data_IF_137456740158
#
_entry.id   IF_137456740158
#
_cell.length_a   1.000
_cell.length_b   1.000
_cell.length_c   1.000
_cell.angle_alpha   90.00
_cell.angle_beta   90.00
_cell.angle_gamma   90.00
#
_symmetry.space_group_name_H-M   'P 1'
#
loop_
_entity.id
_entity.type
_entity.pdbx_description
1 polymer ?
#
# COMPACT_ATOMS: atom_id res chain seq x y z
N UNK A 1 -6.99 -26.53 -1.52
CA UNK A 1 -8.50 -26.31 -1.59
C UNK A 1 -8.57 -25.34 -0.94
N UNK A 2 -9.73 -24.23 -0.83
CA UNK A 2 -10.61 -23.65 0.95
C UNK A 2 -11.61 -23.50 0.99
N UNK A 3 -11.89 -23.50 2.47
CA UNK A 3 -12.88 -23.41 2.81
C UNK A 3 -13.58 -22.21 2.83
N UNK A 4 -14.44 -21.79 2.89
CA UNK A 4 -15.17 -20.32 4.25
C UNK A 4 -16.53 -20.70 4.36
N UNK A 5 -16.71 -20.34 5.43
CA UNK A 5 -18.27 -20.47 6.35
C UNK A 5 -17.94 -19.46 6.88
N UNK A 6 -19.28 -18.80 7.57
CA UNK A 6 -19.95 -18.28 7.97
C UNK A 6 -21.67 -18.73 8.74
N UNK A 7 -21.19 -18.60 9.69
CA UNK A 7 -23.21 -18.30 10.22
C UNK A 7 -23.33 -17.78 11.36
N UNK A 8 -24.37 -16.70 11.35
CA UNK A 8 -25.08 -16.06 12.52
C UNK A 8 -25.82 -15.03 11.94
N UNK A 9 -26.62 -14.02 12.62
CA UNK A 9 -27.71 -13.19 12.28
C UNK A 9 -27.26 -11.65 11.78
N UNK A 10 -27.98 -11.14 10.64
CA UNK A 10 -27.58 -9.93 10.38
C UNK A 10 -28.43 -8.79 10.97
N UNK A 11 -28.42 -7.71 10.76
CA UNK A 11 -28.66 -6.51 11.53
C UNK A 11 -30.68 -6.43 11.78
N UNK A 12 -30.97 -7.12 11.09
CA UNK A 12 -32.18 -7.55 11.44
C UNK A 12 -32.61 -8.72 12.27
N UNK A 13 -31.98 -9.08 12.76
CA UNK A 13 -32.31 -10.49 13.20
C UNK A 13 -32.50 -11.63 12.82
N UNK A 14 -32.21 -11.83 11.01
CA UNK A 14 -32.12 -13.07 10.07
C UNK A 14 -31.04 -14.06 9.86
N UNK A 15 -31.13 -15.05 9.84
CA UNK A 15 -30.14 -16.10 9.36
C UNK A 15 -29.31 -15.73 8.60
N UNK A 16 -28.24 -15.43 8.64
CA UNK A 16 -27.44 -15.48 7.27
C UNK A 16 -26.32 -16.22 7.63
N UNK A 17 -25.30 -16.52 6.10
CA UNK A 17 -23.80 -17.21 6.13
C UNK A 17 -24.47 -18.41 5.20
N UNK A 18 -23.01 -19.01 5.32
CA UNK A 18 -22.88 -20.31 4.28
C UNK A 18 -22.11 -20.81 4.54
N UNK A 19 -21.53 -21.87 3.19
CA UNK A 19 -20.30 -23.11 3.46
C UNK A 19 -20.11 -22.93 1.48
N UNK A 20 -18.81 -22.33 1.53
CA UNK A 20 -18.75 -21.88 -0.36
C UNK A 20 -16.78 -23.16 -0.17
N UNK A 21 -16.95 -23.73 -1.11
CA UNK A 21 -15.93 -24.36 -0.98
C UNK A 21 -15.46 -24.22 -2.83
N UNK A 22 -13.90 -23.54 -2.59
CA UNK A 22 -13.18 -23.30 -4.02
C UNK A 22 -11.59 -23.85 -4.25
N UNK A 23 -11.71 -24.27 -5.46
CA UNK A 23 -10.46 -24.77 -5.97
C UNK A 23 -9.31 -24.45 -7.03
N UNK A 24 -8.58 -23.87 -7.10
CA UNK A 24 -7.63 -23.60 -7.96
C UNK A 24 -6.39 -23.92 -7.69
N UNK A 25 -5.77 -23.86 -8.72
CA UNK A 25 -3.97 -24.35 -8.79
C UNK A 25 -3.51 -22.68 -8.64
N UNK A 26 -2.29 -22.95 -8.54
CA UNK A 26 -0.64 -21.81 -8.47
C UNK A 26 0.01 -22.32 -8.98
N UNK A 27 0.96 -21.69 -9.93
CA UNK A 27 1.92 -21.28 -10.46
C UNK A 27 2.76 -20.44 -10.63
N UNK A 28 3.83 -20.88 -10.72
CA UNK A 28 5.30 -19.78 -11.54
C UNK A 28 6.19 -19.93 -11.99
N UNK A 29 6.53 -19.49 -13.04
CA UNK A 29 7.44 -19.44 -14.06
C UNK A 29 8.98 -18.31 -14.35
N UNK A 30 9.82 -18.33 -13.77
CA UNK A 30 10.78 -17.01 -13.55
C UNK A 30 12.20 -17.27 -13.86
N UNK A 31 12.88 -16.70 -14.56
CA UNK A 31 14.14 -16.75 -14.75
C UNK A 31 15.30 -15.51 -14.95
N UNK A 32 16.39 -15.36 -14.92
CA UNK A 32 17.36 -14.13 -14.23
C UNK A 32 18.19 -14.12 -16.01
N UNK A 33 18.90 -13.85 -16.01
CA UNK A 33 19.64 -13.32 -16.90
C UNK A 33 21.00 -12.18 -16.34
N UNK A 34 22.20 -12.11 -16.45
CA UNK A 34 23.21 -11.73 -15.96
C UNK A 34 23.61 -11.07 -16.96
N UNK A 35 22.96 -9.76 -17.50
CA UNK A 35 23.87 -8.89 -18.79
C UNK A 35 25.17 -8.33 -18.64
N UNK A 36 25.53 -8.13 -17.66
CA UNK A 36 26.96 -7.58 -17.52
C UNK A 36 27.19 -8.35 -16.08
N UNK A 37 28.67 -7.75 -15.35
CA UNK A 37 28.48 -7.70 -13.99
C UNK A 37 28.31 -6.52 -12.91
N UNK A 38 27.45 -5.82 -13.47
CA UNK A 38 26.76 -4.92 -12.86
C UNK A 38 25.64 -4.93 -13.09
N UNK A 39 24.86 -5.52 -14.36
CA UNK A 39 23.53 -5.38 -14.62
C UNK A 39 22.92 -7.03 -15.03
N UNK A 40 21.73 -7.35 -14.16
CA UNK A 40 20.48 -8.25 -14.40
C UNK A 40 19.67 -7.83 -14.47
N UNK A 41 18.96 -8.72 -15.43
CA UNK A 41 17.60 -8.71 -15.72
C UNK A 41 16.97 -9.94 -15.08
N UNK A 42 15.85 -9.82 -14.75
CA UNK A 42 15.02 -10.63 -13.79
C UNK A 42 13.68 -10.75 -14.55
N UNK A 43 12.66 -12.11 -15.15
CA UNK A 43 11.64 -12.02 -15.18
C UNK A 43 10.61 -12.98 -14.30
N UNK A 44 9.82 -12.81 -14.38
CA UNK A 44 8.60 -14.09 -13.87
C UNK A 44 7.52 -13.46 -13.96
N UNK A 45 6.59 -14.99 -14.77
CA UNK A 45 5.15 -14.47 -14.66
C UNK A 45 4.51 -16.17 -13.90
N UNK A 46 3.62 -15.26 -12.98
CA UNK A 46 2.69 -16.71 -12.11
C UNK A 46 1.03 -16.38 -12.31
N UNK A 47 0.88 -17.04 -11.83
CA UNK A 47 -0.67 -17.88 -11.85
C UNK A 47 -0.99 -17.78 -10.08
N UNK A 48 -1.68 -16.76 -9.49
CA UNK A 48 -1.98 -16.77 -8.26
C UNK A 48 -3.49 -16.69 -8.25
N UNK A 49 -4.57 -17.38 -6.62
CA UNK A 49 -5.53 -17.29 -6.69
C UNK A 49 -5.87 -16.90 -4.91
N UNK A 50 -6.98 -16.20 -4.60
CA UNK A 50 -7.31 -16.31 -3.88
C UNK A 50 -8.76 -16.76 -3.62
N UNK A 51 -9.43 -17.73 -2.53
CA UNK A 51 -11.04 -17.45 -2.20
C UNK A 51 -11.61 -16.28 -2.12
N UNK A 52 -12.17 -15.65 -1.86
CA UNK A 52 -13.44 -14.44 -1.70
C UNK A 52 -13.02 -14.99 0.05
N UNK A 53 -13.28 -13.61 0.72
CA UNK A 53 -13.20 -13.63 1.90
C UNK A 53 -14.29 -13.97 2.73
N UNK A 54 -14.68 -14.43 3.97
CA UNK A 54 -15.72 -14.55 4.55
C UNK A 54 -16.88 -13.36 4.58
N UNK A 55 -15.72 -12.16 4.95
CA UNK A 55 -16.11 -10.97 4.94
C UNK A 55 -16.79 -10.47 3.56
N UNK A 56 -16.46 -10.52 2.95
CA UNK A 56 -16.52 -10.30 1.17
C UNK A 56 -17.69 -11.15 0.89
N UNK A 57 -17.84 -12.31 1.54
CA UNK A 57 -19.11 -12.93 0.85
C UNK A 57 -20.36 -12.58 1.95
N UNK A 58 -20.42 -12.27 3.02
CA UNK A 58 -21.22 -12.48 3.72
C UNK A 58 -21.66 -11.22 4.75
N UNK A 59 -21.00 -9.98 5.08
CA UNK A 59 -21.00 -8.92 5.62
C UNK A 59 -22.68 -7.90 4.93
N UNK A 60 -22.99 -7.97 6.53
CA UNK A 60 -24.33 -7.39 6.11
C UNK A 60 -24.19 -6.34 7.53
N UNK A 61 -23.53 -5.37 7.65
CA UNK A 61 -23.49 -4.73 9.08
C UNK A 61 -22.98 -3.12 8.49
N UNK A 62 -22.92 -2.29 9.76
CA UNK A 62 -22.01 -1.64 10.45
C UNK A 62 -20.62 -1.97 10.31
N UNK A 63 -19.94 -1.17 9.89
CA UNK A 63 -17.97 -0.96 10.03
C UNK A 63 -17.91 0.19 10.85
N UNK A 64 -17.67 -0.07 11.79
CA UNK A 64 -17.50 1.34 13.09
C UNK A 64 -15.64 2.32 12.21
N UNK A 65 -15.28 1.50 12.01
CA UNK A 65 -14.04 1.69 11.66
C UNK A 65 -14.32 3.17 10.21
N UNK A 66 -14.78 2.65 9.38
CA UNK A 66 -15.09 3.33 8.19
C UNK A 66 -16.22 4.26 8.49
N UNK A 67 -17.27 4.19 9.16
CA UNK A 67 -18.42 4.82 9.08
C UNK A 67 -19.66 4.55 7.77
N UNK A 68 -19.42 3.11 7.20
CA UNK A 68 -19.82 2.51 6.26
C UNK A 68 -20.97 1.40 6.64
N UNK A 69 -21.87 1.24 5.98
CA UNK A 69 -22.58 -0.03 5.79
C UNK A 69 -22.17 -1.18 4.43
N UNK A 70 -21.84 -2.27 5.31
CA UNK A 70 -20.73 -3.28 4.28
C UNK A 70 -22.12 -4.27 3.79
N UNK A 71 -21.81 -4.46 2.81
CA UNK A 71 -22.85 -5.88 1.94
C UNK A 71 -21.69 -6.74 1.43
N UNK A 72 -21.90 -7.95 1.78
CA UNK A 72 -21.14 -8.72 0.85
C UNK A 72 -22.06 -9.26 0.02
N UNK A 73 -21.17 -10.06 -1.13
CA UNK A 73 -22.01 -11.23 -2.15
C UNK A 73 -21.67 -12.05 -2.38
N UNK A 74 -22.61 -13.28 -1.53
CA UNK A 74 -22.15 -14.43 -1.58
C UNK A 74 -22.58 -15.41 -2.60
N UNK A 75 -22.29 -14.74 -4.18
CA UNK A 75 -22.41 -15.27 -5.13
C UNK A 75 -20.93 -15.25 -5.75
N UNK A 76 -20.11 -14.57 -5.04
CA UNK A 76 -18.78 -14.39 -5.35
C UNK A 76 -18.12 -15.66 -6.19
N UNK A 77 -16.96 -15.54 -7.19
CA UNK A 77 -16.24 -16.91 -7.08
C UNK A 77 -14.81 -17.00 -6.79
N UNK A 78 -13.81 -17.62 -6.85
CA UNK A 78 -11.80 -17.09 -7.05
C UNK A 78 -11.40 -16.10 -8.05
N UNK A 79 -10.88 -15.09 -6.96
CA UNK A 79 -10.46 -14.47 -7.90
C UNK A 79 -8.99 -14.98 -8.72
N UNK A 80 -8.73 -14.73 -9.70
CA UNK A 80 -7.38 -15.11 -10.33
C UNK A 80 -6.47 -14.30 -10.70
N UNK A 81 -5.42 -14.63 -10.57
CA UNK A 81 -4.45 -13.44 -11.05
C UNK A 81 -3.66 -14.30 -11.78
N UNK A 82 -3.02 -13.24 -13.18
CA UNK A 82 -1.90 -13.72 -13.65
C UNK A 82 -1.02 -12.35 -13.46
N UNK A 83 0.02 -12.44 -13.38
CA UNK A 83 1.13 -11.54 -13.42
C UNK A 83 2.55 -11.91 -14.06
N UNK A 84 2.88 -10.80 -14.67
CA UNK A 84 4.09 -10.54 -15.24
C UNK A 84 4.73 -9.32 -15.01
N UNK A 85 6.06 -9.62 -14.37
CA UNK A 85 6.74 -8.55 -13.77
C UNK A 85 8.56 -8.76 -13.99
N UNK A 86 9.38 -7.69 -14.88
CA UNK A 86 10.58 -8.03 -15.00
C UNK A 86 11.13 -6.68 -14.30
N UNK A 87 12.55 -7.34 -13.70
CA UNK A 87 13.07 -6.36 -13.29
C UNK A 87 14.46 -6.20 -13.63
N UNK A 88 14.63 -4.81 -13.61
CA UNK A 88 16.27 -4.35 -14.28
C UNK A 88 16.76 -3.90 -13.19
N UNK A 89 18.18 -4.83 -12.77
CA UNK A 89 19.02 -4.21 -11.50
C UNK A 89 20.63 -3.53 -12.10
N UNK A 90 20.95 -2.81 -11.52
CA UNK A 90 22.31 -2.08 -11.58
C UNK A 90 22.97 -2.28 -10.57
N UNK A 91 24.14 -2.18 -9.87
CA UNK A 91 24.87 -2.25 -8.86
C UNK A 91 26.07 -2.22 -9.44
N UNK A 92 26.88 -0.94 -8.83
CA UNK A 92 28.34 -1.15 -8.60
C UNK A 92 29.16 -0.61 -7.54
N UNK A 93 28.76 -0.80 -6.34
CA UNK A 93 28.86 -0.42 -4.88
C UNK A 93 28.88 1.13 -4.55
N UNK A 94 28.66 2.28 -5.74
CA UNK A 94 28.38 3.59 -6.00
C UNK A 94 26.69 3.61 -5.77
N UNK A 95 26.43 3.05 -6.42
CA UNK A 95 24.94 3.18 -7.24
C UNK A 95 24.08 1.85 -7.02
N UNK A 96 23.09 1.89 -6.82
CA UNK A 96 21.96 0.57 -6.73
C UNK A 96 20.52 1.16 -7.59
N UNK A 97 20.57 0.58 -8.32
CA UNK A 97 19.05 1.07 -9.16
C UNK A 97 18.72 -0.52 -9.70
N UNK A 98 17.36 -0.50 -9.08
CA UNK A 98 16.28 -1.30 -9.94
C UNK A 98 15.06 -0.48 -10.56
N UNK A 99 14.64 -1.04 -11.54
CA UNK A 99 13.42 -0.64 -12.34
C UNK A 99 12.76 -1.82 -12.70
N UNK A 100 11.44 -1.98 -12.01
CA UNK A 100 10.16 -3.24 -11.70
C UNK A 100 9.41 -2.72 -12.56
N UNK A 101 9.31 -3.37 -14.21
CA UNK A 101 7.43 -3.11 -14.65
C UNK A 101 6.71 -4.41 -14.44
N UNK A 102 5.40 -4.41 -14.14
CA UNK A 102 4.60 -5.19 -14.16
C UNK A 102 3.07 -4.86 -15.18
N UNK A 103 2.58 -5.77 -15.63
CA UNK A 103 1.28 -6.38 -15.62
C UNK A 103 0.66 -7.18 -15.72
N UNK A 104 -0.68 -6.95 -14.91
CA UNK A 104 -1.21 -7.90 -13.89
C UNK A 104 -2.74 -8.13 -14.88
N UNK A 105 -3.60 -9.14 -15.06
CA UNK A 105 -4.76 -9.46 -15.50
C UNK A 105 -5.60 -10.13 -14.14
N UNK A 106 -6.51 -9.88 -13.81
CA UNK A 106 -6.76 -10.28 -12.43
C UNK A 106 -8.51 -10.97 -13.36
N UNK A 107 -8.78 -11.87 -12.66
CA UNK A 107 -10.16 -12.34 -13.31
C UNK A 107 -11.22 -12.61 -11.69
N UNK A 108 -12.15 -11.95 -11.74
CA UNK A 108 -12.63 -11.48 -10.75
C UNK A 108 -12.34 -10.92 -9.84
N UNK A 109 -11.64 -9.93 -9.97
CA UNK A 109 -11.42 -8.82 -8.91
C UNK A 109 -11.89 -7.92 -7.81
N UNK A 110 -12.14 -8.20 -6.80
CA UNK A 110 -12.73 -8.03 -5.55
C UNK A 110 -12.69 -6.88 -5.37
N UNK A 111 -13.55 -5.68 -5.26
CA UNK A 111 -13.55 -4.38 -4.92
C UNK A 111 -15.10 -4.31 -4.04
N UNK A 112 -15.33 -3.01 -3.45
CA UNK A 112 -16.58 -2.73 -2.83
C UNK A 112 -16.83 -0.85 -3.54
N UNK A 113 -17.71 -0.95 -3.78
CA UNK A 113 -18.11 0.82 -3.83
C UNK A 113 -19.54 1.33 -3.33
N UNK A 114 -19.68 2.09 -3.45
CA UNK A 114 -20.87 2.82 -3.04
C UNK A 114 -21.98 2.69 -3.71
N UNK A 115 -22.94 2.88 -2.85
CA UNK A 115 -24.45 2.22 -3.62
C UNK A 115 -25.25 3.72 -3.34
N UNK A 116 -26.23 3.61 -4.16
CA UNK A 116 -26.58 5.46 -3.96
C UNK A 116 -27.92 5.42 -2.77
N UNK A 117 -28.16 4.08 -1.99
CA UNK A 117 -29.06 4.14 -0.95
C UNK A 117 -27.76 4.19 0.63
N UNK A 118 -28.59 4.94 1.56
CA UNK A 118 -28.06 5.07 3.08
C UNK A 118 -29.20 3.95 3.88
N UNK A 119 -28.51 3.32 5.01
CA UNK A 119 -29.14 2.39 5.57
C UNK A 119 -29.21 3.21 7.16
N UNK A 120 -30.43 3.34 7.74
CA UNK A 120 -30.39 3.70 9.07
C UNK A 120 -30.54 3.07 10.31
N UNK A 121 -29.40 2.71 11.36
CA UNK A 121 -30.08 1.65 12.21
C UNK A 121 -29.69 2.98 13.33
N UNK A 122 -29.56 1.81 14.86
CA UNK A 122 -29.89 2.43 15.91
C UNK A 122 -28.62 3.03 15.71
N UNK A 123 -27.62 3.55 16.02
CA UNK A 123 -26.62 3.70 15.31
C UNK A 123 -26.32 5.22 14.79
N UNK A 124 -27.05 5.29 13.98
CA UNK A 124 -27.14 6.36 12.94
C UNK A 124 -27.57 6.24 11.54
N UNK A 125 -27.03 7.30 10.64
CA UNK A 125 -27.80 6.88 9.42
C UNK A 125 -26.04 6.44 8.38
N UNK A 126 -25.77 5.43 7.95
CA UNK A 126 -24.36 5.03 6.70
C UNK A 126 -24.64 4.98 5.09
N UNK A 127 -24.11 5.36 4.87
CA UNK A 127 -24.01 5.37 3.56
C UNK A 127 -23.40 3.42 3.20
N UNK A 128 -24.36 2.91 1.82
CA UNK A 128 -24.32 1.54 2.17
C UNK A 128 -22.97 1.43 0.92
N UNK A 129 -21.73 0.55 1.10
CA UNK A 129 -20.84 0.04 0.21
C UNK A 129 -21.24 -1.27 0.04
N UNK A 130 -21.04 -1.97 -1.41
CA UNK A 130 -21.62 -3.29 -2.02
C UNK A 130 -20.27 -3.75 -2.28
N UNK A 131 -19.87 -5.14 -1.88
CA UNK A 131 -18.73 -6.03 -2.69
C UNK A 131 -19.25 -6.13 -3.67
N UNK A 132 -18.18 -6.11 -4.81
CA UNK A 132 -18.33 -6.59 -6.58
C UNK A 132 -17.28 -6.87 -6.84
N UNK A 133 -17.48 -7.94 -8.05
CA UNK A 133 -16.53 -8.95 -8.62
C UNK A 133 -16.59 -7.94 -10.06
N UNK A 134 -14.72 -7.73 -10.72
CA UNK A 134 -15.07 -7.31 -12.38
C UNK A 134 -13.48 -7.91 -12.77
N UNK A 135 -13.17 -8.40 -13.79
CA UNK A 135 -12.73 -8.51 -14.63
C UNK A 135 -11.50 -7.13 -14.49
N UNK A 136 -10.44 -6.96 -14.36
CA UNK A 136 -9.40 -6.12 -14.04
C UNK A 136 -8.34 -6.36 -14.59
N UNK A 137 -7.02 -5.08 -14.78
CA UNK A 137 -6.33 -4.91 -15.80
C UNK A 137 -5.09 -4.26 -15.24
N UNK A 138 -4.07 -4.34 -14.24
CA UNK A 138 -3.31 -3.98 -13.52
C UNK A 138 -1.75 -3.53 -14.22
N UNK A 139 -1.57 -2.46 -14.43
CA UNK A 139 0.47 -1.88 -15.06
C UNK A 139 0.72 -1.00 -13.82
N UNK A 140 1.86 -1.15 -14.12
CA UNK A 140 2.63 -0.29 -12.75
C UNK A 140 4.19 -0.50 -13.29
N UNK A 141 4.80 0.42 -12.53
CA UNK A 141 5.91 0.64 -13.09
C UNK A 141 6.98 1.24 -11.23
N UNK A 142 7.75 0.52 -10.61
CA UNK A 142 8.58 0.98 -9.36
C UNK A 142 9.80 1.50 -9.73
N UNK A 143 10.35 2.60 -9.11
CA UNK A 143 12.07 2.73 -9.63
C UNK A 143 12.72 2.88 -8.25
N UNK A 144 13.64 2.51 -8.11
CA UNK A 144 14.10 2.38 -6.71
C UNK A 144 15.48 3.03 -7.23
N UNK A 145 16.41 3.59 -6.42
CA UNK A 145 17.66 4.70 -6.71
C UNK A 145 18.54 4.38 -5.24
N UNK A 146 19.04 3.86 -4.74
CA UNK A 146 20.50 4.24 -4.05
C UNK A 146 21.34 5.29 -4.40
N UNK A 147 22.00 6.08 -3.90
CA UNK A 147 23.16 6.31 -4.32
C UNK A 147 24.28 6.63 -3.02
N UNK A 148 25.49 6.27 -2.62
CA UNK A 148 26.25 5.57 -1.59
C UNK A 148 27.39 6.42 -2.15
N UNK A 149 27.66 7.52 -2.96
CA UNK A 149 29.02 8.11 -2.81
C UNK A 149 30.48 7.55 -2.02
N UNK A 150 30.60 6.90 -0.66
CA UNK A 150 31.18 6.76 -0.23
C UNK A 150 31.84 7.80 1.43
N UNK A 151 32.01 7.40 2.29
CA UNK A 151 31.76 8.62 3.31
C UNK A 151 30.45 8.37 4.10
N UNK A 152 29.85 9.50 4.61
CA UNK A 152 28.81 10.01 5.25
C UNK A 152 27.21 9.86 4.61
N UNK A 153 27.40 9.89 3.20
CA UNK A 153 26.16 10.32 2.68
C UNK A 153 25.19 8.99 1.80
N UNK A 154 24.36 8.98 2.43
CA UNK A 154 23.29 8.06 1.68
C UNK A 154 22.20 8.87 1.34
N UNK A 155 22.12 8.56 -0.37
CA UNK A 155 20.33 9.09 -0.88
C UNK A 155 19.87 8.20 -1.54
N UNK A 156 18.61 7.96 -0.95
CA UNK A 156 17.25 7.11 -1.88
C UNK A 156 16.35 8.03 -2.75
N UNK A 157 15.82 6.94 -3.35
CA UNK A 157 14.98 7.47 -3.99
C UNK A 157 13.87 6.46 -4.40
N UNK A 158 12.52 6.66 -4.66
CA UNK A 158 11.86 5.36 -4.99
C UNK A 158 10.68 6.35 -5.59
N UNK A 159 10.41 6.03 -6.78
CA UNK A 159 8.90 6.39 -7.79
C UNK A 159 8.14 5.39 -7.52
N UNK A 160 6.73 5.31 -7.86
CA UNK A 160 5.82 5.01 -7.75
C UNK A 160 5.08 4.86 -8.58
N UNK A 161 4.29 4.32 -9.90
CA UNK A 161 3.44 4.03 -10.81
C UNK A 161 2.57 2.89 -10.60
N UNK A 162 0.89 2.96 -10.67
CA UNK A 162 -0.02 2.13 -10.95
C UNK A 162 -0.83 2.87 -11.52
N UNK A 163 -1.70 2.09 -12.43
CA UNK A 163 -3.37 1.96 -13.16
C UNK A 163 -3.58 0.55 -13.58
N UNK A 164 -4.83 1.12 -12.75
CA UNK A 164 -5.56 -0.41 -13.08
C UNK A 164 -7.19 -0.04 -13.39
N UNK A 165 -7.60 -0.74 -14.51
CA UNK A 165 -9.10 -0.59 -15.51
C UNK A 165 -9.69 -1.72 -15.30
N UNK A 166 -11.24 -1.47 -15.56
CA UNK A 166 -12.04 -2.71 -15.34
C UNK A 166 -11.56 -2.90 -17.16
N UNK A 167 -11.92 -4.26 -17.12
CA UNK A 167 -11.36 -4.70 -18.45
C UNK A 167 -12.66 -4.74 -19.63
N UNK A 168 -13.95 -5.01 -19.17
CA UNK A 168 -15.12 -4.79 -19.98
C UNK A 168 -15.18 -3.34 -20.41
N UNK A 169 -15.32 -2.33 -19.56
CA UNK A 169 -15.77 -0.88 -19.73
C UNK A 169 -15.21 -0.23 -20.01
N UNK A 170 -13.56 -0.49 -19.53
CA UNK A 170 -12.89 0.66 -19.51
C UNK A 170 -12.36 1.14 -18.28
N UNK A 171 -13.32 1.44 -17.71
CA UNK A 171 -13.37 2.61 -16.47
C UNK A 171 -12.08 2.38 -15.45
N UNK A 172 -12.02 3.46 -14.53
CA UNK A 172 -10.56 3.25 -13.34
C UNK A 172 -11.47 2.71 -12.69
N UNK A 173 -10.66 1.93 -11.70
CA UNK A 173 -11.24 1.45 -10.46
C UNK A 173 -10.56 1.98 -9.04
N UNK A 174 -11.95 1.70 -8.34
CA UNK A 174 -11.32 2.88 -7.10
C UNK A 174 -10.32 2.18 -6.16
N UNK A 175 -9.98 3.48 -5.24
CA UNK A 175 -8.51 3.21 -4.64
C UNK A 175 -7.40 2.97 -5.06
N UNK A 176 -7.31 3.14 -5.88
CA UNK A 176 -5.67 3.12 -6.49
C UNK A 176 -4.76 3.90 -6.80
N UNK A 177 -4.10 4.07 -5.73
CA UNK A 177 -2.56 4.51 -5.57
C UNK A 177 -2.35 5.68 -6.63
N UNK A 178 -2.27 6.68 -6.16
CA UNK A 178 -1.65 8.49 -7.29
C UNK A 178 -0.26 7.98 -7.56
N UNK A 179 0.23 8.26 -8.42
CA UNK A 179 1.56 8.61 -8.67
C UNK A 179 2.26 9.21 -7.50
N UNK A 180 3.43 8.49 -7.19
CA UNK A 180 4.43 8.72 -5.75
C UNK A 180 5.61 8.82 -5.72
N UNK A 181 6.21 10.14 -5.57
CA UNK A 181 7.55 10.04 -5.19
C UNK A 181 8.35 10.45 -4.22
N UNK A 182 9.23 9.69 -3.54
CA UNK A 182 9.68 10.03 -2.08
C UNK A 182 11.44 9.50 -2.33
N UNK A 183 12.13 10.55 -1.81
CA UNK A 183 13.25 10.83 -1.40
C UNK A 183 13.55 11.10 -0.11
N UNK A 184 15.14 10.47 0.27
CA UNK A 184 15.68 10.63 1.57
C UNK A 184 17.11 10.79 1.52
N UNK A 185 17.68 11.66 2.47
CA UNK A 185 18.88 12.06 2.38
C UNK A 185 19.44 12.02 3.22
N UNK A 186 20.41 11.30 3.65
CA UNK A 186 20.88 10.51 5.10
C UNK A 186 22.65 11.28 5.67
N UNK A 187 22.73 11.63 6.22
CA UNK A 187 24.40 12.62 6.72
C UNK A 187 24.32 10.74 8.10
N UNK A 188 25.45 10.50 7.88
CA UNK A 188 26.24 9.49 9.26
C UNK A 188 27.88 9.80 8.94
N UNK A 189 27.89 10.35 10.49
CA UNK A 189 29.00 10.31 11.07
C UNK A 189 29.67 9.54 12.59
N UNK A 190 30.68 9.35 12.14
CA UNK A 190 30.58 8.11 13.31
C UNK A 190 32.65 8.77 13.48
N UNK A 191 32.67 8.87 14.64
CA UNK A 191 34.03 9.49 15.26
C UNK A 191 35.22 8.58 15.69
N UNK A 192 35.85 8.18 16.22
CA UNK A 192 37.28 7.36 16.49
C UNK A 192 36.84 6.57 17.73
N UNK A 193 36.11 7.30 18.54
CA UNK A 193 35.91 6.50 19.48
C UNK A 193 33.95 5.71 19.69
N UNK A 194 33.81 5.71 18.12
CA UNK A 194 32.55 5.05 17.66
C UNK A 194 30.87 5.57 18.45
N UNK A 195 30.99 6.82 18.65
CA UNK A 195 29.67 7.40 18.51
C UNK A 195 29.52 7.63 16.94
N UNK A 196 28.57 7.60 17.05
CA UNK A 196 27.60 7.71 15.21
C UNK A 196 26.21 8.39 15.76
N UNK A 197 26.25 9.16 14.59
CA UNK A 197 25.06 10.15 14.49
C UNK A 197 24.72 10.09 13.13
N UNK A 198 23.65 9.78 12.87
CA UNK A 198 22.85 9.68 11.34
C UNK A 198 21.99 11.10 11.77
N UNK A 199 21.34 11.75 10.77
CA UNK A 199 20.16 12.71 10.17
C UNK A 199 20.40 12.29 9.10
N UNK A 200 18.85 12.77 8.28
CA UNK A 200 18.36 12.08 7.86
C UNK A 200 16.27 12.72 7.49
N UNK A 201 16.76 13.79 6.35
CA UNK A 201 15.25 14.77 5.61
C UNK A 201 14.77 13.57 4.62
N UNK A 202 13.48 13.37 4.65
CA UNK A 202 12.33 12.96 4.26
C UNK A 202 11.63 13.51 3.57
N UNK A 203 11.60 13.34 1.84
CA UNK A 203 10.76 14.17 1.50
C UNK A 203 9.28 13.42 0.56
N UNK A 204 8.37 13.59 0.66
CA UNK A 204 7.33 12.71 -0.20
C UNK A 204 6.41 13.18 -0.88
N UNK A 205 6.48 13.41 -2.26
CA UNK A 205 5.12 14.02 -3.32
C UNK A 205 4.21 13.01 -3.40
N UNK A 206 2.71 13.24 -3.37
CA UNK A 206 1.80 12.31 -3.55
C UNK A 206 0.90 13.44 -4.50
N UNK A 207 1.28 12.74 -6.26
CA UNK A 207 0.27 13.24 -6.95
C UNK A 207 -1.11 13.20 -6.81
N UNK A 208 -2.13 14.59 -7.01
CA UNK A 208 -3.61 14.49 -7.69
C UNK A 208 -4.02 13.04 -8.13
N UNK A 209 -5.05 12.05 -7.56
CA UNK A 209 -5.35 10.97 -8.25
C UNK A 209 -6.33 11.26 -9.48
N UNK A 210 -6.26 11.39 -10.75
CA UNK A 210 -7.13 12.07 -12.04
C UNK A 210 -7.69 10.68 -12.42
N UNK A 211 -7.02 9.56 -12.59
CA UNK A 211 -7.58 8.57 -12.85
C UNK A 211 -9.08 7.82 -12.08
N UNK A 212 -9.89 8.10 -12.06
CA UNK A 212 -10.60 7.52 -10.76
C UNK A 212 -12.13 7.57 -11.82
N UNK A 213 -13.03 6.75 -11.32
CA UNK A 213 -14.34 6.90 -11.49
C UNK A 213 -15.12 7.44 -10.24
N UNK A 214 -16.24 8.53 -10.88
CA UNK A 214 -16.66 9.44 -10.01
C UNK A 214 -18.36 8.22 -9.03
N UNK A 215 -18.45 7.54 -10.27
CA UNK A 215 -19.61 6.64 -9.30
C UNK A 215 -19.31 5.83 -8.66
N UNK A 216 -17.90 5.42 -8.63
CA UNK A 216 -17.43 4.28 -7.84
C UNK A 216 -16.81 4.93 -6.34
N UNK A 217 -17.22 6.10 -5.89
CA UNK A 217 -16.81 6.94 -5.11
C UNK A 217 -17.64 7.30 -4.17
N UNK A 218 -17.41 7.47 -3.05
CA UNK A 218 -18.59 8.27 -2.20
C UNK A 218 -18.47 9.45 -2.45
N UNK A 219 -17.24 10.74 -2.94
CA UNK A 219 -17.69 11.56 -3.45
C UNK A 219 -16.98 12.09 -4.94
N UNK A 220 -17.28 13.04 -5.55
CA UNK A 220 -16.79 12.84 -7.23
C UNK A 220 -16.20 13.52 -7.12
N UNK A 221 -14.91 13.66 -6.72
CA UNK A 221 -13.59 14.32 -6.29
C UNK A 221 -12.37 14.00 -5.61
N UNK A 222 -11.30 13.95 -6.26
CA UNK A 222 -10.45 13.19 -5.63
C UNK A 222 -9.59 14.39 -4.77
N UNK A 223 -8.36 13.94 -3.44
CA UNK A 223 -7.59 14.55 -2.68
C UNK A 223 -6.89 15.82 -3.81
N UNK A 224 -6.59 16.93 -3.42
CA UNK A 224 -5.55 17.62 -4.08
C UNK A 224 -3.83 17.01 -3.58
N UNK A 225 -3.04 17.16 -4.59
CA UNK A 225 -1.54 16.83 -4.87
C UNK A 225 -1.30 17.18 -3.21
N UNK A 226 -0.19 16.45 -2.85
CA UNK A 226 0.43 17.34 -1.32
C UNK A 226 2.23 16.83 -1.44
N UNK A 227 2.47 17.47 -0.37
CA UNK A 227 4.35 17.65 -0.03
C UNK A 227 4.60 17.20 1.24
N UNK A 228 4.60 16.19 1.89
CA UNK A 228 5.29 15.74 3.16
C UNK A 228 6.55 15.87 3.55
N UNK A 229 6.99 16.75 4.39
CA UNK A 229 8.65 16.58 5.07
C UNK A 229 8.55 15.72 6.30
N UNK A 230 9.92 15.24 6.04
CA UNK A 230 10.19 14.13 7.19
C UNK A 230 11.48 14.64 7.99
N UNK A 231 11.92 14.22 9.58
CA UNK A 231 13.29 14.15 9.99
C UNK A 231 13.70 13.20 11.06
N UNK A 232 14.46 12.28 10.82
CA UNK A 232 15.28 11.44 11.43
C UNK A 232 16.43 12.00 12.38
N UNK A 233 16.58 11.60 13.44
CA UNK A 233 17.91 11.63 14.05
C UNK A 233 18.51 10.62 15.29
N UNK A 234 19.57 9.92 14.70
CA UNK A 234 19.64 8.96 15.44
C UNK A 234 21.36 9.35 15.87
N UNK A 235 21.45 8.98 17.73
CA UNK A 235 22.96 9.18 18.21
C UNK A 235 23.06 7.91 18.57
N UNK A 236 24.19 7.33 18.50
CA UNK A 236 24.67 5.75 19.13
C UNK A 236 25.66 5.92 19.78
N UNK A 237 25.75 6.02 21.39
CA UNK A 237 26.66 6.18 22.20
C UNK A 237 27.69 4.84 22.81
N UNK A 238 28.69 3.98 21.91
CA UNK A 238 29.18 3.01 22.89
C UNK A 238 29.31 3.65 24.64
N UNK A 239 28.93 2.08 24.87
CA UNK A 239 28.89 2.20 26.61
C UNK A 239 30.11 1.19 26.97
N UNK A 240 30.44 1.10 28.35
CA UNK A 240 31.05 -0.06 28.84
C UNK A 240 30.47 -1.47 28.55
N UNK A 241 31.60 -2.51 28.39
CA UNK A 241 31.10 -3.95 28.04
C UNK A 241 30.48 -4.05 26.43
N UNK A 242 30.73 -3.25 25.54
CA UNK A 242 30.18 -3.90 24.77
C UNK A 242 28.19 -3.36 24.33
N UNK A 243 28.00 -2.42 25.23
CA UNK A 243 26.50 -2.19 25.29
C UNK A 243 26.80 -0.73 24.34
N UNK A 244 25.17 -0.38 23.84
CA UNK A 244 24.92 0.78 23.47
C UNK A 244 23.83 1.53 23.67
N UNK A 245 24.26 2.64 24.00
CA UNK A 245 22.70 3.75 24.07
C UNK A 245 22.38 4.32 22.92
N UNK A 246 21.13 3.99 21.73
CA UNK A 246 20.65 4.81 21.18
C UNK A 246 19.57 5.76 21.26
N UNK A 247 19.72 7.03 21.16
CA UNK A 247 18.91 7.67 21.26
C UNK A 247 17.78 8.09 19.76
N UNK A 248 16.80 7.91 19.56
CA UNK A 248 16.05 8.46 18.43
C UNK A 248 14.89 9.34 18.23
N UNK A 249 14.98 10.05 17.79
CA UNK A 249 13.99 11.76 17.18
C UNK A 249 13.32 11.16 15.88
N UNK A 250 12.35 10.96 15.65
CA UNK A 250 11.42 11.04 14.42
C UNK A 250 10.57 12.43 14.01
N UNK A 251 10.34 13.10 13.12
CA UNK A 251 9.18 13.66 13.12
C UNK A 251 8.80 13.49 11.83
N UNK A 252 7.51 13.22 11.66
CA UNK A 252 6.59 13.02 10.58
C UNK A 252 5.89 14.51 10.07
N UNK A 253 5.32 15.23 8.86
CA UNK A 253 4.89 15.94 8.27
C UNK A 253 5.46 17.23 8.95
N UNK A 254 6.77 17.76 8.79
CA UNK A 254 7.00 18.59 9.78
C UNK A 254 6.56 20.37 9.62
N UNK A 255 5.76 20.46 8.24
CA UNK A 255 4.95 21.72 7.67
C UNK A 255 3.54 21.07 8.36
N UNK A 256 3.18 20.48 8.94
CA UNK A 256 1.46 20.39 9.61
C UNK A 256 0.89 20.22 8.26
N UNK A 257 1.25 19.97 7.36
CA UNK A 257 0.19 19.93 6.03
C UNK A 257 -1.29 19.19 6.30
N UNK A 258 -2.11 20.00 6.04
CA UNK A 258 -3.49 19.50 5.94
C UNK A 258 -3.54 18.48 4.58
N UNK A 259 -3.70 17.11 4.78
CA UNK A 259 -3.76 16.30 3.44
C UNK A 259 -4.76 15.00 3.52
N UNK A 260 -5.41 14.28 2.46
CA UNK A 260 -5.88 13.46 2.63
C UNK A 260 -5.28 12.39 1.86
N UNK A 261 -5.07 10.74 2.52
CA UNK A 261 -4.44 9.91 1.45
C UNK A 261 -5.89 9.45 0.22
N UNK A 262 -5.40 9.14 -1.12
CA UNK A 262 -6.67 9.02 -1.74
C UNK A 262 -7.16 7.87 -1.23
N UNK A 263 -6.71 6.85 -1.00
CA UNK A 263 -6.94 5.20 -0.74
C UNK A 263 -6.89 5.30 0.99
N UNK A 264 -7.12 6.30 1.14
CA UNK A 264 -7.56 5.88 3.05
C UNK A 264 -8.87 6.01 2.91
N UNK A 265 -9.65 5.10 3.46
CA UNK A 265 -11.21 5.36 3.25
C UNK A 265 -12.60 6.41 4.57
N UNK A 266 -10.93 7.02 5.37
CA UNK A 266 -11.11 7.92 6.09
C UNK A 266 -11.43 8.98 6.00
N UNK A 267 -10.95 9.49 4.74
CA UNK A 267 -10.74 10.96 4.19
C UNK A 267 -12.19 11.68 3.80
N UNK A 268 -13.12 10.79 3.98
CA UNK A 268 -14.29 11.38 4.03
C UNK A 268 -15.15 12.04 5.02
N UNK A 269 -14.40 11.94 6.09
CA UNK A 269 -15.03 12.38 7.38
C UNK A 269 -13.51 13.32 7.70
N UNK A 270 -12.25 12.51 7.88
CA UNK A 270 -11.09 13.42 8.70
C UNK A 270 -9.85 13.87 7.29
N UNK A 271 -8.59 14.67 8.07
CA UNK A 271 -8.05 14.42 7.32
C UNK A 271 -6.94 13.43 7.71
N UNK A 272 -5.63 13.29 7.02
CA UNK A 272 -4.94 12.30 8.11
C UNK A 272 -3.67 12.79 8.74
N UNK A 273 -2.90 11.82 9.52
CA UNK A 273 -2.14 12.58 10.61
C UNK A 273 -1.28 14.20 10.14
N UNK A 274 -1.62 14.97 11.35
CA UNK A 274 -0.96 15.96 11.28
C UNK A 274 0.51 15.64 11.95
N UNK A 275 1.31 16.89 11.87
CA UNK A 275 2.49 16.22 12.61
C UNK A 275 2.82 15.84 13.82
N UNK A 276 3.70 14.96 13.36
CA UNK A 276 3.48 14.10 14.51
C UNK A 276 5.56 13.75 15.13
N UNK A 277 6.02 13.93 16.22
CA UNK A 277 7.59 13.74 17.00
C UNK A 277 7.00 12.75 18.09
N UNK A 278 7.92 12.02 17.23
CA UNK A 278 8.30 10.67 18.43
C UNK A 278 9.66 10.70 18.80
N UNK A 279 10.23 10.55 20.08
CA UNK A 279 11.64 10.47 21.14
C UNK A 279 11.44 9.03 21.37
N UNK A 280 12.51 8.81 21.19
CA UNK A 280 13.02 6.90 22.25
C UNK A 280 14.63 6.81 22.77
N UNK A 281 14.52 5.89 23.32
CA UNK A 281 15.90 5.60 23.33
C UNK A 281 15.59 4.02 24.09
N UNK A 282 16.90 3.34 23.05
CA UNK A 282 16.97 2.02 22.93
C UNK A 282 18.56 1.68 23.63
N UNK A 283 18.16 0.57 24.82
CA UNK A 283 19.38 -0.03 25.50
C UNK A 283 20.21 -1.09 24.85
N UNK A 284 21.12 -1.10 24.22
CA UNK A 284 21.01 -2.63 23.13
C UNK A 284 22.17 -3.18 24.22
N UNK A 285 22.23 -4.40 24.55
CA UNK A 285 23.31 -5.08 25.58
C UNK A 285 23.68 -6.69 25.04
#
# INVERSE_FOLDING_TARGET
MQETRASGYDWTGGPYGGTRKFNNVSYSLGGHYQLSRRWRLTSNFGLAWRAPHVYELYSNGNELGSGMFVRGDSAMHSERSYKWISSLRYGDGMFSVCLDGYLQWVDGYIYDGPEKETVTVISGAYPVFQYRQTPAFFRGMDFDLRFTPGGSWDYHAVVSFIRANERTKGNYLPYIPSFRFSHELAWIHETKSHLRLRLNIRHRFTAKQRRFDPDTDLIPYTPPAYHLLGFDAALELPVKRGHQVRFMLSADNLLNREYKEYTNRSRYYAHDMGRDVRCGVNWIF
#
